data_IF_083263806843
#
_entry.id   IF_083263806843
#
_cell.length_a   1.000
_cell.length_b   1.000
_cell.length_c   1.000
_cell.angle_alpha   90.00
_cell.angle_beta   90.00
_cell.angle_gamma   90.00
#
_symmetry.space_group_name_H-M   'P 1'
#
loop_
_entity.id
_entity.type
_entity.pdbx_description
1 polymer ?
#
# COMPACT_ATOMS: atom_id res chain seq x y z
N UNK A 1 -23.40 -27.45 9.18
CA UNK A 1 -23.61 -25.16 9.08
C UNK A 1 -22.08 -25.77 8.06
N UNK A 2 -22.07 -25.35 7.12
CA UNK A 2 -20.90 -24.67 6.01
C UNK A 2 -20.17 -23.54 6.73
N UNK A 3 -19.19 -22.93 6.96
CA UNK A 3 -18.87 -22.13 7.20
C UNK A 3 -19.11 -20.64 6.26
N UNK A 4 -20.24 -19.59 6.80
CA UNK A 4 -20.12 -18.48 5.14
C UNK A 4 -18.81 -18.54 4.67
N UNK A 5 -18.97 -18.11 3.83
CA UNK A 5 -17.53 -18.06 2.99
C UNK A 5 -17.49 -16.34 3.00
N UNK A 6 -16.36 -15.89 3.59
CA UNK A 6 -16.02 -14.49 3.77
C UNK A 6 -16.07 -13.59 2.76
N UNK A 7 -16.79 -12.40 2.14
CA UNK A 7 -16.61 -11.96 1.48
C UNK A 7 -15.88 -10.36 1.72
N UNK A 8 -15.11 -9.78 0.99
CA UNK A 8 -13.85 -8.37 1.14
C UNK A 8 -14.76 -7.65 -0.06
N UNK A 9 -14.28 -6.14 0.61
CA UNK A 9 -14.23 -5.51 -0.55
C UNK A 9 -13.18 -4.71 -0.99
N UNK A 10 -12.73 -4.58 -2.41
CA UNK A 10 -11.09 -4.38 -2.62
C UNK A 10 -11.73 -2.55 -3.58
N UNK A 11 -11.36 -1.72 -2.88
CA UNK A 11 -11.05 -0.73 -2.89
C UNK A 11 -9.98 -0.19 -4.15
N UNK A 12 -10.42 0.09 -5.55
CA UNK A 12 -9.41 0.27 -6.52
C UNK A 12 -8.94 -1.18 -7.01
N UNK A 13 -9.87 -2.68 -7.01
CA UNK A 13 -9.93 -3.72 -7.26
C UNK A 13 -8.80 -4.07 -8.96
N UNK A 14 -9.09 -3.16 -9.36
CA UNK A 14 -8.79 -3.25 -11.10
C UNK A 14 -7.55 -2.34 -10.93
N UNK A 15 -6.71 -1.86 -10.48
CA UNK A 15 -5.62 -2.01 -9.91
C UNK A 15 -4.22 -2.09 -9.88
N UNK A 16 -3.06 -2.00 -10.10
CA UNK A 16 -2.09 -2.63 -10.24
C UNK A 16 -1.65 -3.81 -8.65
N UNK A 17 -1.85 -3.32 -7.55
CA UNK A 17 -2.10 -3.96 -6.49
C UNK A 17 -3.56 -4.67 -6.12
N UNK A 18 -4.96 -3.96 -6.29
CA UNK A 18 -5.68 -4.28 -6.56
C UNK A 18 -6.26 -5.46 -7.22
N UNK A 19 -5.88 -5.90 -8.05
CA UNK A 19 -6.07 -7.15 -8.70
C UNK A 19 -5.18 -8.00 -8.54
N UNK A 20 -3.92 -8.12 -7.73
CA UNK A 20 -3.04 -8.93 -7.70
C UNK A 20 -3.87 -9.72 -5.76
N UNK A 21 -4.99 -8.69 -4.97
CA UNK A 21 -5.27 -8.93 -3.85
C UNK A 21 -6.89 -9.70 -4.20
N UNK A 22 -7.32 -9.48 -5.11
CA UNK A 22 -8.67 -9.68 -5.68
C UNK A 22 -8.05 -11.50 -5.92
N UNK A 23 -7.30 -11.82 -6.87
CA UNK A 23 -6.77 -12.67 -7.25
C UNK A 23 -6.27 -13.79 -6.24
N UNK A 24 -5.83 -13.44 -5.49
CA UNK A 24 -5.06 -13.77 -3.99
C UNK A 24 -6.35 -13.92 -3.03
N UNK A 25 -7.24 -12.77 -2.54
CA UNK A 25 -8.33 -13.60 -2.05
C UNK A 25 -9.27 -14.78 -2.69
N UNK A 26 -9.34 -14.72 -3.76
CA UNK A 26 -10.33 -15.71 -4.40
C UNK A 26 -9.38 -16.91 -4.29
N UNK A 27 -8.25 -17.02 -4.37
CA UNK A 27 -7.23 -18.21 -4.21
C UNK A 27 -7.43 -19.12 -2.28
N UNK A 28 -7.88 -17.97 -2.06
CA UNK A 28 -8.17 -18.45 -0.22
C UNK A 28 -9.24 -18.45 -0.15
N UNK A 29 -10.10 -18.87 -1.23
CA UNK A 29 -11.58 -19.10 -1.01
C UNK A 29 -12.45 -17.88 -0.67
N UNK A 30 -11.82 -16.51 -0.82
CA UNK A 30 -12.62 -15.59 -0.91
C UNK A 30 -14.26 -14.90 -1.49
N UNK A 31 -15.16 -14.50 -1.54
CA UNK A 31 -15.64 -13.77 -2.30
C UNK A 31 -15.05 -12.58 -2.62
N UNK A 32 -15.38 -11.56 -3.45
CA UNK A 32 -14.75 -10.19 -3.48
C UNK A 32 -15.08 -9.72 -4.56
N UNK A 33 -15.64 -8.56 -3.80
CA UNK A 33 -16.33 -7.37 -4.68
C UNK A 33 -15.41 -6.16 -4.58
N UNK A 34 -15.44 -5.14 -6.23
CA UNK A 34 -14.49 -4.37 -6.12
C UNK A 34 -15.12 -3.27 -6.72
N UNK A 35 -14.83 -2.21 -6.17
CA UNK A 35 -15.43 -1.06 -7.10
C UNK A 35 -14.17 -0.40 -7.55
N UNK A 36 -14.31 0.72 -8.44
CA UNK A 36 -13.51 1.65 -8.94
C UNK A 36 -14.37 2.36 -9.81
N UNK A 37 -13.84 3.68 -10.34
CA UNK A 37 -14.53 4.59 -11.29
C UNK A 37 -15.35 4.25 -12.32
N UNK A 38 -14.61 3.21 -13.36
CA UNK A 38 -14.89 2.29 -14.54
C UNK A 38 -15.98 1.64 -14.25
N UNK A 39 -16.02 0.80 -12.76
CA UNK A 39 -16.45 -0.03 -12.75
C UNK A 39 -16.40 -1.72 -13.60
N UNK A 40 -14.82 -1.36 -15.10
CA UNK A 40 -14.69 -2.27 -15.39
C UNK A 40 -13.59 -3.44 -14.82
N UNK A 41 -14.21 -4.69 -14.89
CA UNK A 41 -13.34 -5.65 -15.20
C UNK A 41 -11.52 -5.69 -15.15
N UNK A 42 -10.81 -6.15 -14.46
CA UNK A 42 -9.38 -5.73 -14.79
C UNK A 42 -8.99 -6.59 -16.28
N UNK A 43 -8.15 -5.98 -16.52
CA UNK A 43 -7.58 -6.86 -18.25
C UNK A 43 -6.02 -6.50 -17.87
N UNK A 44 -4.87 -7.47 -18.39
CA UNK A 44 -3.90 -7.23 -18.21
C UNK A 44 -3.38 -6.21 -19.78
N UNK A 45 -2.15 -5.32 -19.41
CA UNK A 45 -1.44 -4.94 -20.60
C UNK A 45 -1.68 -5.22 -21.97
N UNK A 46 -1.94 -5.76 -22.21
CA UNK A 46 -1.66 -6.75 -23.27
C UNK A 46 -3.51 -7.07 -24.17
N UNK A 47 -4.60 -6.47 -22.56
CA UNK A 47 -6.32 -6.55 -23.38
C UNK A 47 -6.60 -8.01 -22.51
N UNK A 48 -5.83 -8.98 -22.32
CA UNK A 48 -6.60 -10.59 -21.73
C UNK A 48 -7.28 -10.36 -20.36
N UNK A 49 -8.38 -11.28 -20.49
CA UNK A 49 -8.91 -11.16 -19.27
C UNK A 49 -8.97 -12.83 -18.96
N UNK A 50 -8.27 -12.97 -17.62
CA UNK A 50 -7.92 -14.04 -17.29
C UNK A 50 -9.60 -14.56 -16.00
N UNK A 51 -9.70 -16.21 -16.43
CA UNK A 51 -10.76 -16.65 -15.82
C UNK A 51 -11.15 -16.18 -14.43
N UNK A 52 -9.95 -15.89 -13.60
CA UNK A 52 -9.91 -15.17 -11.96
C UNK A 52 -11.72 -14.10 -12.36
N UNK A 53 -11.03 -13.19 -12.90
CA UNK A 53 -11.76 -11.98 -13.23
C UNK A 53 -13.47 -12.18 -13.26
N UNK A 54 -13.93 -13.19 -13.97
CA UNK A 54 -14.77 -13.75 -14.24
C UNK A 54 -15.63 -14.25 -12.31
N UNK A 55 -15.05 -14.30 -11.49
CA UNK A 55 -15.09 -14.66 -10.36
C UNK A 55 -15.42 -13.66 -9.35
N UNK A 56 -15.45 -11.95 -9.60
CA UNK A 56 -15.03 -10.66 -8.77
C UNK A 56 -16.50 -9.95 -9.36
N UNK A 57 -16.96 -9.60 -8.43
CA UNK A 57 -18.34 -8.48 -8.06
C UNK A 57 -17.74 -7.28 -8.50
N UNK A 58 -17.58 -6.64 -9.65
CA UNK A 58 -17.03 -5.39 -10.19
C UNK A 58 -18.01 -4.68 -10.42
N UNK A 59 -18.03 -3.17 -9.37
CA UNK A 59 -19.26 -2.54 -9.45
C UNK A 59 -18.30 -0.82 -10.50
N UNK A 60 -19.33 -0.19 -9.88
CA UNK A 60 -18.69 1.47 -10.36
C UNK A 60 -19.16 2.22 -9.15
N UNK A 61 -18.05 3.04 -8.96
CA UNK A 61 -18.34 3.78 -7.91
C UNK A 61 -17.00 4.63 -7.37
N UNK A 62 -17.35 5.35 -6.43
CA UNK A 62 -16.34 6.59 -6.21
C UNK A 62 -15.90 6.50 -4.77
N UNK A 63 -14.86 6.31 -4.42
CA UNK A 63 -14.40 5.98 -2.87
C UNK A 63 -14.80 7.59 -1.90
N UNK A 64 -15.01 8.84 -3.04
CA UNK A 64 -15.71 10.56 -1.99
C UNK A 64 -17.07 10.29 -1.89
N UNK A 65 -17.97 9.31 -2.75
CA UNK A 65 -19.26 9.26 -3.05
C UNK A 65 -19.75 8.34 -2.27
N UNK A 66 -20.13 8.34 -0.88
CA UNK A 66 -20.82 6.80 -0.08
C UNK A 66 -21.77 6.25 -0.84
N UNK A 67 -22.89 6.91 -1.47
CA UNK A 67 -24.19 6.72 -2.01
C UNK A 67 -24.08 5.44 -3.37
N UNK A 68 -22.15 5.56 -3.81
CA UNK A 68 -22.23 4.51 -4.81
C UNK A 68 -21.81 3.39 -4.29
N UNK A 69 -21.57 2.80 -3.29
CA UNK A 69 -20.91 1.81 -2.96
C UNK A 69 -21.03 1.48 -1.58
N UNK A 70 -22.24 2.12 -0.64
CA UNK A 70 -21.89 1.85 0.84
C UNK A 70 -22.99 0.33 0.86
N UNK A 71 -23.92 0.71 -0.21
CA UNK A 71 -25.27 -0.89 -0.42
C UNK A 71 -23.91 -2.02 -0.03
N UNK A 72 -23.07 -2.37 -0.72
CA UNK A 72 -21.89 -3.40 -1.00
C UNK A 72 -21.52 -3.76 0.77
N UNK A 73 -21.48 -2.68 1.62
CA UNK A 73 -20.78 -2.73 3.00
C UNK A 73 -21.09 -3.67 3.53
N UNK A 74 -22.30 -3.46 4.07
CA UNK A 74 -23.02 -4.67 5.23
C UNK A 74 -22.49 -6.24 4.93
N UNK A 75 -22.12 -6.15 3.43
CA UNK A 75 -22.18 -7.96 3.52
C UNK A 75 -20.74 -8.76 3.46
N UNK A 76 -19.84 -7.50 3.69
CA UNK A 76 -18.16 -7.47 3.95
C UNK A 76 -17.87 -7.65 4.96
N UNK A 77 -16.83 -8.64 5.45
CA UNK A 77 -16.35 -9.03 6.79
C UNK A 77 -14.68 -8.03 6.80
N UNK A 78 -14.45 -7.68 5.36
CA UNK A 78 -13.00 -6.82 5.35
C UNK A 78 -13.52 -5.68 4.00
N UNK A 79 -12.52 -4.37 4.66
CA UNK A 79 -12.30 -3.47 3.16
C UNK A 79 -10.98 -3.35 3.55
N UNK A 80 -10.54 -3.72 2.07
CA UNK A 80 -9.36 -3.71 1.47
C UNK A 80 -9.14 -2.14 0.91
N UNK A 81 -8.53 -0.98 1.03
CA UNK A 81 -8.37 0.59 0.28
C UNK A 81 -6.60 0.41 -0.22
N UNK A 82 -7.11 0.48 -1.94
CA UNK A 82 -5.74 0.60 -2.44
C UNK A 82 -5.64 1.38 -3.24
N UNK A 83 -6.25 2.37 -3.31
CA UNK A 83 -6.27 3.66 -4.23
C UNK A 83 -4.86 4.38 -3.65
N UNK A 84 -4.25 4.93 -4.14
CA UNK A 84 -2.89 5.90 -4.37
C UNK A 84 -2.68 6.24 -5.41
N UNK A 85 -1.84 7.25 -5.37
CA UNK A 85 -0.96 7.88 -5.89
C UNK A 85 0.61 8.41 -5.75
N UNK A 86 1.66 7.66 -6.04
CA UNK A 86 3.15 8.25 -6.34
C UNK A 86 3.40 9.97 -6.55
N UNK A 87 2.99 10.03 -7.51
CA UNK A 87 3.04 11.33 -8.21
C UNK A 87 1.56 12.02 -8.47
N UNK A 88 1.25 13.28 -8.25
CA UNK A 88 0.19 13.85 -8.43
C UNK A 88 0.09 14.26 -9.82
N UNK A 89 0.63 14.18 -10.83
CA UNK A 89 0.58 14.44 -12.46
C UNK A 89 0.11 12.54 -12.67
N UNK A 90 -0.59 12.65 -13.84
CA UNK A 90 -1.10 11.53 -14.11
C UNK A 90 -0.26 10.84 -14.78
N UNK A 91 0.23 11.33 -15.90
CA UNK A 91 1.18 11.40 -17.10
C UNK A 91 2.37 10.05 -16.43
N UNK A 92 2.72 9.56 -15.32
CA UNK A 92 3.81 8.39 -15.49
C UNK A 92 2.89 6.56 -14.83
N UNK A 93 1.81 7.22 -14.66
CA UNK A 93 0.73 5.82 -14.84
C UNK A 93 0.69 5.68 -16.36
N UNK A 94 0.40 5.92 -17.06
CA UNK A 94 0.18 5.67 -18.88
C UNK A 94 1.64 5.50 -18.99
N UNK A 95 2.42 6.23 -19.21
CA UNK A 95 3.97 5.81 -19.17
C UNK A 95 4.50 4.52 -18.54
N UNK A 96 4.09 4.16 -17.14
CA UNK A 96 4.57 2.60 -16.30
C UNK A 96 3.63 1.50 -17.40
N UNK A 97 2.65 1.72 -18.02
CA UNK A 97 1.73 1.02 -17.99
C UNK A 97 1.74 0.36 -19.92
N UNK A 98 2.63 1.72 -20.69
CA UNK A 98 2.83 1.37 -21.96
C UNK A 98 4.50 1.18 -22.38
N UNK A 99 5.33 1.00 -21.13
CA UNK A 99 6.71 0.46 -21.22
C UNK A 99 7.47 1.55 -21.81
N UNK A 100 7.01 2.70 -21.97
CA UNK A 100 7.90 4.02 -22.66
C UNK A 100 8.92 5.21 -21.40
N UNK A 101 9.93 4.22 -21.36
CA UNK A 101 11.02 4.64 -20.22
C UNK A 101 11.38 6.09 -20.93
N UNK A 102 11.78 6.62 -21.85
CA UNK A 102 11.93 8.57 -22.14
C UNK A 102 10.50 8.86 -21.28
N UNK A 103 9.45 8.71 -21.37
CA UNK A 103 7.94 9.34 -20.64
C UNK A 103 8.27 9.22 -19.67
N UNK A 104 8.52 8.00 -18.92
CA UNK A 104 8.50 7.58 -17.42
C UNK A 104 9.82 8.66 -17.25
N UNK A 105 11.19 8.76 -17.17
CA UNK A 105 12.14 9.54 -16.46
C UNK A 105 11.63 10.92 -16.86
N UNK A 106 10.99 11.60 -17.65
CA UNK A 106 10.45 12.77 -18.01
C UNK A 106 9.81 13.17 -17.18
N UNK A 107 8.74 11.78 -16.92
CA UNK A 107 7.54 12.56 -15.99
C UNK A 107 8.41 12.26 -14.61
N UNK A 108 8.84 11.68 -14.03
CA UNK A 108 9.62 11.69 -12.76
C UNK A 108 10.13 13.12 -12.64
N UNK A 109 11.14 13.11 -13.77
CA UNK A 109 12.02 14.57 -13.48
C UNK A 109 11.45 15.27 -13.66
N UNK A 110 10.21 15.64 -14.33
CA UNK A 110 9.27 16.88 -14.36
C UNK A 110 8.61 16.93 -12.19
N UNK A 111 7.97 15.60 -12.13
CA UNK A 111 7.97 16.03 -11.02
C UNK A 111 8.69 16.20 -9.55
N UNK A 112 9.98 15.99 -9.82
CA UNK A 112 11.04 16.07 -8.92
C UNK A 112 11.29 17.77 -9.08
N UNK A 113 11.18 18.06 -9.92
CA UNK A 113 11.48 19.40 -10.41
C UNK A 113 10.58 20.83 -10.05
N UNK A 114 9.61 20.12 -9.67
CA UNK A 114 8.47 20.99 -9.11
C UNK A 114 8.09 21.84 -10.64
N UNK A 115 8.61 21.81 -11.68
CA UNK A 115 8.23 22.13 -13.08
C UNK A 115 6.90 21.56 -14.18
N UNK A 116 6.02 22.46 -13.93
CA UNK A 116 4.49 22.14 -14.44
C UNK A 116 3.96 23.53 -14.84
N UNK A 117 3.99 24.01 -15.95
CA UNK A 117 3.16 25.46 -16.31
C UNK A 117 2.71 24.54 -16.98
N UNK A 118 0.99 25.19 -16.50
CA UNK A 118 -0.31 25.22 -16.75
C UNK A 118 -1.11 26.37 -16.86
N UNK A 119 -2.02 26.65 -18.48
CA UNK A 119 -2.31 28.04 -18.52
C UNK A 119 -3.69 28.55 -17.60
N UNK A 120 -4.59 28.32 -17.09
CA UNK A 120 -4.93 28.43 -16.28
C UNK A 120 -5.47 27.88 -14.70
N UNK A 121 -5.18 29.51 -14.07
CA UNK A 121 -5.29 29.15 -12.77
C UNK A 121 -6.50 28.29 -11.88
N UNK A 122 -7.73 28.90 -12.52
CA UNK A 122 -8.82 28.00 -11.73
C UNK A 122 -9.13 26.66 -12.11
N UNK A 123 -8.70 26.38 -13.50
CA UNK A 123 -8.76 24.73 -13.61
C UNK A 123 -7.60 24.37 -13.21
N UNK A 124 -6.64 24.93 -12.70
CA UNK A 124 -5.45 23.98 -11.66
C UNK A 124 -6.01 23.98 -10.69
N UNK A 125 -6.91 24.39 -10.16
CA UNK A 125 -7.38 23.97 -8.57
C UNK A 125 -8.27 22.96 -8.09
N UNK A 126 -9.44 22.75 -8.98
CA UNK A 126 -10.23 21.88 -9.53
C UNK A 126 -9.57 20.25 -9.46
N UNK A 127 -8.65 20.23 -10.88
CA UNK A 127 -8.33 19.08 -11.05
C UNK A 127 -6.91 19.31 -10.67
N UNK A 128 -6.52 19.59 -9.52
CA UNK A 128 -5.44 19.67 -8.51
C UNK A 128 -6.03 19.54 -7.50
N UNK A 129 -7.35 19.51 -7.02
CA UNK A 129 -7.86 19.04 -5.86
C UNK A 129 -8.05 17.65 -5.63
N UNK A 130 -8.73 17.58 -7.41
CA UNK A 130 -8.75 15.53 -7.23
C UNK A 130 -7.84 14.63 -7.69
N UNK A 131 -7.35 15.34 -7.76
CA UNK A 131 -5.70 14.17 -8.34
C UNK A 131 -4.68 14.56 -7.05
N UNK A 132 -4.74 15.41 -6.38
CA UNK A 132 -3.61 15.37 -5.16
C UNK A 132 -3.72 14.56 -4.40
N UNK A 133 -2.32 14.67 -3.85
CA UNK A 133 -2.56 13.31 -2.25
C UNK A 133 -3.30 13.55 -1.02
N UNK A 134 -4.15 14.33 -0.72
CA UNK A 134 -4.67 14.74 0.05
C UNK A 134 -5.27 13.71 0.32
N UNK A 135 -6.10 14.06 -1.74
CA UNK A 135 -7.92 13.47 -1.98
C UNK A 135 -7.37 12.32 -2.15
N UNK A 136 -6.58 11.45 -3.16
CA UNK A 136 -5.95 10.51 -3.54
C UNK A 136 -6.04 9.41 -1.95
N UNK A 137 -4.21 9.85 -1.30
CA UNK A 137 -4.14 9.09 -0.33
C UNK A 137 -4.97 9.10 1.07
N UNK A 138 -5.48 10.27 0.91
CA UNK A 138 -5.78 10.24 2.29
C UNK A 138 -7.26 10.40 2.17
N UNK A 139 -8.18 11.06 1.72
CA UNK A 139 -9.62 11.60 2.15
C UNK A 139 -10.68 10.39 1.44
N UNK A 140 -10.17 9.57 0.23
CA UNK A 140 -10.54 8.09 -0.49
C UNK A 140 -10.50 7.26 0.89
N UNK A 141 -9.68 7.02 1.48
CA UNK A 141 -9.14 6.00 2.73
C UNK A 141 -9.94 6.48 3.86
N UNK A 142 -9.97 7.46 4.19
CA UNK A 142 -10.94 8.03 5.30
C UNK A 142 -12.45 8.04 5.24
N UNK A 143 -12.72 8.49 4.06
CA UNK A 143 -14.27 8.52 3.61
C UNK A 143 -14.73 7.09 3.53
N UNK A 144 -14.14 6.25 3.12
CA UNK A 144 -14.53 4.45 3.05
C UNK A 144 -14.38 3.94 4.03
N UNK A 145 -13.43 4.77 5.15
CA UNK A 145 -13.21 3.56 6.32
C UNK A 145 -14.45 4.68 7.12
N UNK A 146 -15.08 5.40 7.20
CA UNK A 146 -15.96 5.95 7.70
C UNK A 146 -17.18 5.70 7.71
N UNK A 147 -17.77 5.52 5.85
CA UNK A 147 -19.16 4.27 5.63
C UNK A 147 -18.94 2.89 5.81
N UNK A 148 -17.73 2.58 6.30
CA UNK A 148 -17.40 1.11 6.56
C UNK A 148 -18.18 1.10 8.17
N UNK A 149 -17.56 1.76 8.76
CA UNK A 149 -17.82 1.81 10.40
C UNK A 149 -19.00 2.79 10.69
N UNK A 150 -19.68 2.89 9.88
CA UNK A 150 -21.34 3.49 10.04
C UNK A 150 -22.29 2.42 9.23
N UNK A 151 -21.63 0.87 8.68
CA UNK A 151 -22.41 0.29 7.70
C UNK A 151 -22.74 -0.92 8.66
N UNK A 152 -24.15 -0.89 9.01
CA UNK A 152 -24.42 -2.12 10.21
C UNK A 152 -24.25 -3.95 9.55
N UNK A 153 -23.66 -4.65 9.78
CA UNK A 153 -23.00 -5.81 9.33
C UNK A 153 -24.05 -6.81 9.30
N UNK A 154 -24.61 -7.32 7.99
CA UNK A 154 -26.00 -8.30 7.65
C UNK A 154 -24.88 -9.84 8.10
N UNK A 155 -24.05 -9.84 8.02
CA UNK A 155 -23.21 -11.04 7.93
C UNK A 155 -22.41 -10.96 9.78
N UNK A 156 -22.89 -12.16 10.71
CA UNK A 156 -22.38 -12.33 11.83
C UNK A 156 -20.93 -12.48 11.55
N UNK A 157 -20.30 -11.88 12.41
CA UNK A 157 -18.59 -12.41 12.25
C UNK A 157 -18.11 -12.70 14.13
N UNK A 158 -17.30 -13.67 14.20
CA UNK A 158 -17.14 -14.04 15.31
C UNK A 158 -15.86 -13.12 15.83
N UNK A 159 -15.51 -12.31 15.38
CA UNK A 159 -14.06 -10.59 15.41
C UNK A 159 -14.85 -10.17 14.67
N UNK A 160 -13.89 -8.64 15.05
CA UNK A 160 -13.67 -7.61 14.42
C UNK A 160 -13.75 -7.70 12.98
N UNK A 161 -14.27 -6.91 12.09
CA UNK A 161 -14.33 -6.46 10.61
C UNK A 161 -13.34 -5.67 10.39
N UNK A 162 -11.90 -5.75 9.30
CA UNK A 162 -10.99 -5.51 8.76
C UNK A 162 -11.09 -4.51 7.89
N UNK A 163 -10.17 -3.12 8.44
CA UNK A 163 -9.97 -1.65 7.45
C UNK A 163 -8.71 -2.11 6.89
N UNK A 164 -8.10 -2.44 6.07
CA UNK A 164 -6.83 -2.72 5.28
C UNK A 164 -6.37 -1.52 4.57
N UNK A 165 -5.77 -0.59 5.02
CA UNK A 165 -5.25 0.38 4.45
C UNK A 165 -3.62 0.49 3.51
N UNK A 166 -3.86 0.53 2.20
CA UNK A 166 -2.22 -0.04 1.64
C UNK A 166 -1.86 1.81 2.17
N UNK A 167 -1.06 2.14 2.96
CA UNK A 167 0.04 3.07 2.96
C UNK A 167 1.11 2.56 2.28
N UNK A 168 2.50 3.20 3.14
CA UNK A 168 3.69 3.15 2.27
C UNK A 168 4.86 3.36 3.17
N UNK A 169 6.15 2.65 3.15
CA UNK A 169 7.04 2.25 3.67
C UNK A 169 7.94 3.81 3.66
N UNK A 170 8.52 4.75 4.35
CA UNK A 170 9.23 5.69 4.41
C UNK A 170 10.51 5.62 3.67
N UNK A 171 11.05 5.02 2.71
CA UNK A 171 12.27 5.08 1.74
C UNK A 171 11.82 5.90 0.16
N UNK A 172 13.00 5.96 -0.28
CA UNK A 172 12.54 6.58 -1.72
C UNK A 172 13.09 8.02 -1.68
N UNK A 173 13.17 8.80 -0.80
CA UNK A 173 13.12 10.29 -0.37
C UNK A 173 14.31 10.87 -0.99
N UNK A 174 14.95 12.01 -1.40
CA UNK A 174 13.75 12.87 -2.14
C UNK A 174 13.50 12.45 -3.48
N UNK A 175 13.51 11.17 -4.25
CA UNK A 175 13.22 10.93 -5.66
C UNK A 175 11.21 10.52 -5.46
N UNK A 176 10.50 9.81 -3.84
CA UNK A 176 9.48 10.10 -3.83
C UNK A 176 8.88 11.56 -3.19
N UNK A 177 8.36 12.04 -3.40
CA UNK A 177 8.49 13.25 -2.90
C UNK A 177 7.54 13.11 -1.26
N UNK A 178 8.06 13.74 -0.47
CA UNK A 178 7.35 14.09 0.89
C UNK A 178 6.27 13.70 1.38
N UNK A 179 5.18 14.67 0.46
CA UNK A 179 3.61 14.90 0.43
C UNK A 179 3.19 13.34 0.32
N UNK A 180 3.54 12.85 -0.45
CA UNK A 180 3.14 11.22 -0.24
C UNK A 180 3.25 10.44 0.66
N UNK A 181 4.29 10.77 1.12
CA UNK A 181 4.50 9.49 3.03
C UNK A 181 3.67 10.67 3.54
N UNK A 182 3.28 11.66 4.03
CA UNK A 182 3.05 12.58 4.87
C UNK A 182 1.58 12.07 4.65
N UNK A 183 0.70 12.15 3.50
CA UNK A 183 -0.45 12.32 3.35
C UNK A 183 -0.69 10.63 3.58
N UNK A 184 -0.15 9.61 3.56
CA UNK A 184 -0.38 8.65 3.92
C UNK A 184 -0.29 7.91 5.42
N UNK A 185 0.63 8.40 6.17
CA UNK A 185 0.43 8.67 7.36
C UNK A 185 -0.62 9.27 8.44
N UNK A 186 -1.08 10.98 7.59
CA UNK A 186 -2.22 11.17 7.74
C UNK A 186 -3.58 10.60 7.83
N UNK A 187 -3.87 9.70 7.03
CA UNK A 187 -4.82 8.54 6.60
C UNK A 187 -4.93 7.67 8.14
N UNK A 188 -3.54 7.26 8.40
CA UNK A 188 -3.36 6.23 9.25
C UNK A 188 -3.80 6.68 10.74
N UNK A 189 -3.44 7.55 10.90
CA UNK A 189 -4.00 8.76 12.02
C UNK A 189 -5.17 8.51 12.42
N UNK A 190 -5.73 9.64 11.39
CA UNK A 190 -7.41 9.49 11.27
C UNK A 190 -8.21 8.65 11.68
N UNK A 191 -7.87 7.33 10.40
CA UNK A 191 -8.44 6.02 10.36
C UNK A 191 -8.16 5.26 11.73
N UNK A 192 -6.84 4.85 12.61
CA UNK A 192 -6.82 4.52 13.82
C UNK A 192 -7.29 5.09 14.52
N UNK A 193 -7.99 6.46 15.04
CA UNK A 193 -8.76 7.85 15.90
C UNK A 193 -10.13 6.90 15.75
N UNK A 194 -10.71 6.78 14.25
CA UNK A 194 -12.12 6.78 13.73
C UNK A 194 -12.55 5.18 14.57
N UNK A 195 -11.50 4.06 14.47
CA UNK A 195 -11.36 2.50 14.74
C UNK A 195 -11.66 2.08 16.10
N UNK A 196 -10.15 2.52 17.01
CA UNK A 196 -10.34 2.82 18.46
C UNK A 196 -11.55 3.40 19.25
N UNK A 197 -12.52 3.78 18.80
CA UNK A 197 -13.69 4.69 19.24
C UNK A 197 -14.93 2.97 19.00
N UNK A 198 -14.31 1.71 17.89
CA UNK A 198 -15.26 0.80 17.95
C UNK A 198 -14.66 -0.31 18.10
N UNK A 199 -14.69 -1.32 19.19
CA UNK A 199 -14.35 -2.64 18.80
C UNK A 199 -14.46 -3.79 17.78
N UNK A 200 -15.89 -3.42 17.29
CA UNK A 200 -16.18 -4.34 16.30
C UNK A 200 -15.50 -4.00 15.11
N UNK A 201 -14.31 -3.42 14.76
CA UNK A 201 -13.07 -2.99 13.57
C UNK A 201 -11.96 -2.96 14.20
N UNK A 202 -11.33 -2.91 13.38
CA UNK A 202 -10.13 -3.24 13.22
C UNK A 202 -8.92 -2.61 12.27
N UNK A 203 -8.05 -2.00 12.63
CA UNK A 203 -7.59 -1.37 11.31
C UNK A 203 -5.79 -1.71 11.24
N UNK A 204 -5.45 -2.15 9.60
CA UNK A 204 -3.87 -2.72 9.51
C UNK A 204 -3.41 -1.97 7.66
N UNK A 205 -2.44 -1.60 8.66
CA UNK A 205 -1.72 -0.56 7.69
C UNK A 205 -0.31 -0.99 7.25
N UNK A 206 -0.89 -2.05 5.76
CA UNK A 206 0.36 -2.71 5.23
C UNK A 206 1.28 -1.12 4.21
N UNK A 207 2.83 -1.30 4.77
CA UNK A 207 3.55 -0.21 3.94
C UNK A 207 4.47 -1.06 3.91
N UNK A 208 4.61 -1.43 2.51
CA UNK A 208 5.16 -1.91 1.41
C UNK A 208 6.30 -0.89 0.77
N UNK A 209 7.71 -1.33 0.53
CA UNK A 209 8.40 -0.15 0.03
C UNK A 209 7.88 -0.43 -1.68
N UNK A 210 9.07 -0.34 -2.38
CA UNK A 210 8.90 -0.35 -3.91
C UNK A 210 8.09 -1.86 -4.67
N UNK A 211 7.00 -1.62 -4.60
CA UNK A 211 6.18 -3.19 -5.33
C UNK A 211 6.56 -3.10 -6.57
N UNK A 212 7.10 -4.28 -7.17
CA UNK A 212 7.01 -4.60 -8.56
C UNK A 212 6.63 -5.95 -8.70
N UNK A 213 6.78 -6.05 -10.56
CA UNK A 213 5.96 -7.16 -10.88
C UNK A 213 6.46 -7.27 -12.50
N UNK A 214 7.50 -8.34 -12.78
CA UNK A 214 8.61 -8.28 -13.73
C UNK A 214 7.86 -7.93 -15.33
N UNK A 215 6.16 -8.77 -15.14
CA UNK A 215 5.94 -8.99 -16.55
C UNK A 215 4.36 -7.72 -16.68
N UNK A 216 3.99 -7.53 -15.46
CA UNK A 216 3.09 -6.24 -15.78
C UNK A 216 3.59 -4.59 -15.31
N UNK A 217 5.18 -4.32 -14.75
CA UNK A 217 5.89 -3.39 -14.79
C UNK A 217 7.31 -3.52 -15.07
N UNK A 218 7.78 -4.16 -16.10
CA UNK A 218 9.20 -4.55 -16.79
C UNK A 218 9.89 -3.22 -16.32
N UNK A 219 9.44 -2.63 -16.36
CA UNK A 219 10.35 -0.79 -16.59
C UNK A 219 10.93 -1.02 -15.05
N UNK A 220 10.18 -1.23 -13.75
CA UNK A 220 10.79 -1.25 -12.68
C UNK A 220 11.53 -2.25 -12.02
N UNK A 221 11.46 -3.36 -12.90
CA UNK A 221 12.31 -4.27 -12.26
C UNK A 221 13.93 -4.47 -12.50
N UNK A 222 14.63 -3.77 -13.20
CA UNK A 222 16.01 -3.46 -13.03
C UNK A 222 16.54 -2.39 -11.89
N UNK A 223 15.05 -1.34 -11.71
CA UNK A 223 15.70 -0.94 -10.49
C UNK A 223 15.22 -1.49 -9.04
N UNK A 224 14.41 -2.62 -8.99
CA UNK A 224 14.24 -3.59 -8.13
C UNK A 224 15.65 -4.22 -7.98
N UNK A 225 15.81 -4.71 -9.08
CA UNK A 225 17.27 -5.69 -8.85
C UNK A 225 18.52 -4.59 -8.12
N UNK A 226 18.72 -4.07 -8.54
CA UNK A 226 19.39 -3.01 -8.29
C UNK A 226 19.69 -2.52 -6.54
N UNK A 227 18.13 -2.12 -6.18
CA UNK A 227 18.15 -1.72 -4.67
C UNK A 227 18.19 -3.50 -4.05
N UNK A 228 17.82 -4.84 -4.22
CA UNK A 228 17.57 -5.82 -3.56
C UNK A 228 19.35 -6.25 -3.89
N UNK A 229 20.29 -6.04 -4.66
CA UNK A 229 21.61 -5.84 -4.75
C UNK A 229 22.10 -5.22 -3.51
N UNK A 230 21.79 -3.72 -3.68
CA UNK A 230 22.45 -3.37 -2.76
C UNK A 230 21.88 -3.20 -1.60
N UNK A 231 20.46 -4.00 -1.13
CA UNK A 231 20.27 -4.30 0.34
C UNK A 231 21.19 -5.33 0.91
N UNK A 232 21.29 -6.43 -0.30
CA UNK A 232 22.11 -7.57 0.21
C UNK A 232 23.51 -7.62 0.16
N UNK A 233 23.93 -6.55 -0.65
CA UNK A 233 25.46 -6.05 0.28
C UNK A 233 25.92 -5.45 1.38
N UNK A 234 24.89 -4.65 1.76
CA UNK A 234 24.68 -3.91 2.97
C UNK A 234 24.10 -5.17 4.18
N UNK A 235 23.73 -6.15 4.25
CA UNK A 235 22.94 -7.20 5.31
C UNK A 235 24.44 -7.92 4.94
N UNK A 236 25.57 -8.26 4.22
CA UNK A 236 26.02 -9.12 4.76
C UNK A 236 27.88 -8.31 4.96
N UNK A 237 27.46 -6.83 4.98
CA UNK A 237 28.53 -6.02 5.45
C UNK A 237 29.43 -6.86 6.92
N UNK A 238 30.68 -6.73 6.82
CA UNK A 238 31.44 -7.37 7.99
C UNK A 238 30.64 -6.26 9.58
N UNK A 239 30.39 -6.50 10.32
CA UNK A 239 30.64 -5.80 11.55
C UNK A 239 31.80 -5.38 11.99
N UNK A 240 31.85 -3.84 12.16
CA UNK A 240 32.69 -2.88 12.68
C UNK A 240 33.41 -2.02 11.41
N UNK A 241 32.86 -1.93 10.43
CA UNK A 241 32.67 -0.99 9.37
C UNK A 241 32.23 -0.02 9.06
N UNK A 242 32.11 1.32 8.19
CA UNK A 242 31.10 2.27 8.52
C UNK A 242 30.72 1.89 7.43
N UNK A 243 29.15 1.77 6.82
CA UNK A 243 28.41 1.58 5.88
C UNK A 243 28.13 3.28 5.46
N UNK A 244 27.71 3.51 3.79
CA UNK A 244 27.28 4.40 3.74
C UNK A 244 25.68 4.81 4.62
N UNK A 245 24.95 3.72 4.44
CA UNK A 245 23.60 3.84 5.29
C UNK A 245 24.01 4.24 6.74
N UNK A 246 24.82 3.78 7.66
CA UNK A 246 24.76 3.98 8.80
C UNK A 246 25.31 4.88 8.67
N UNK A 247 26.19 5.87 7.59
CA UNK A 247 26.94 7.51 8.17
C UNK A 247 25.58 7.98 7.72
N UNK A 248 24.97 8.08 6.69
CA UNK A 248 23.89 8.95 6.80
C UNK A 248 22.73 8.49 7.82
N UNK A 249 22.34 7.66 8.47
CA UNK A 249 21.37 7.66 9.70
C UNK A 249 21.77 8.30 10.62
N UNK A 250 23.22 8.24 11.01
CA UNK A 250 24.57 9.18 11.94
C UNK A 250 23.92 10.66 12.02
N UNK A 251 24.21 10.75 10.52
CA UNK A 251 23.63 12.57 9.97
C UNK A 251 22.23 12.99 10.36
N UNK A 252 21.26 11.78 9.94
CA UNK A 252 19.74 11.75 10.34
C UNK A 252 19.50 11.98 11.66
N UNK A 253 20.79 11.78 12.90
CA UNK A 253 20.37 11.52 14.02
C UNK A 253 20.50 12.89 15.02
N UNK A 254 21.58 13.62 13.72
CA UNK A 254 22.18 15.07 14.41
C UNK A 254 21.11 16.26 14.21
N UNK A 255 19.75 15.84 13.10
CA UNK A 255 19.00 17.07 12.37
C UNK A 255 17.59 17.09 13.37
N UNK A 256 17.68 18.20 14.31
CA UNK A 256 16.29 18.71 14.41
C UNK A 256 15.05 18.18 14.10
N UNK A 257 14.44 16.92 14.59
CA UNK A 257 13.24 16.57 14.07
C UNK A 257 11.52 17.65 14.78
N UNK A 258 10.96 18.08 13.83
CA UNK A 258 9.66 19.21 13.82
C UNK A 258 8.91 18.39 14.85
N UNK A 259 8.96 19.04 15.90
CA UNK A 259 7.79 18.93 16.93
C UNK A 259 6.42 18.56 16.95
N UNK A 260 5.53 19.54 16.10
CA UNK A 260 4.78 19.55 15.51
C UNK A 260 4.31 19.56 13.83
N UNK A 261 3.25 19.63 13.26
CA UNK A 261 2.86 19.41 12.21
C UNK A 261 2.97 18.02 11.30
N UNK A 262 2.68 18.38 9.82
CA UNK A 262 2.84 16.45 8.61
C UNK A 262 3.95 16.31 8.67
N UNK A 263 5.35 17.08 9.25
CA UNK A 263 6.54 16.92 8.83
C UNK A 263 7.17 15.79 10.05
N UNK A 264 6.71 16.17 11.42
CA UNK A 264 6.60 14.98 12.44
C UNK A 264 6.02 13.64 12.13
N UNK A 265 5.38 13.71 11.17
CA UNK A 265 4.91 12.28 10.71
C UNK A 265 5.86 11.75 9.71
N UNK A 266 6.97 11.80 9.58
CA UNK A 266 7.81 11.34 8.83
C UNK A 266 9.27 11.41 9.14
N UNK A 267 10.28 10.57 8.78
CA UNK A 267 11.68 10.64 8.89
C UNK A 267 12.06 11.15 8.44
N UNK A 268 13.57 11.44 9.04
CA UNK A 268 14.77 12.56 8.29
C UNK A 268 14.78 12.08 6.73
N UNK A 269 15.38 12.96 5.85
CA UNK A 269 15.49 12.64 4.62
C UNK A 269 16.83 11.95 4.81
N UNK A 270 17.67 12.04 5.55
CA UNK A 270 19.21 10.87 5.68
C UNK A 270 18.30 9.54 5.75
N UNK A 271 17.58 9.69 6.90
CA UNK A 271 17.12 8.46 7.15
C UNK A 271 16.40 7.27 5.82
N UNK A 272 15.57 8.33 5.30
CA UNK A 272 14.95 7.42 4.29
C UNK A 272 15.72 7.19 3.07
N UNK A 273 17.11 7.60 2.38
CA UNK A 273 17.92 7.48 1.76
C UNK A 273 19.05 6.44 2.52
N UNK A 274 18.93 6.46 3.72
CA UNK A 274 19.82 4.69 3.95
C UNK A 274 18.76 3.74 3.87
N UNK A 275 17.70 3.83 4.03
CA UNK A 275 16.61 3.02 3.75
C UNK A 275 16.83 2.35 2.50
N UNK A 276 16.58 3.49 1.68
CA UNK A 276 16.66 3.00 0.06
C UNK A 276 18.14 1.88 -0.09
N UNK A 277 18.74 2.57 0.47
CA UNK A 277 19.67 1.42 0.54
C UNK A 277 20.44 0.46 1.05
N UNK A 278 19.34 0.07 2.02
CA UNK A 278 19.44 -1.50 2.78
C UNK A 278 17.65 -1.89 2.52
N UNK A 279 17.08 -1.57 2.04
CA UNK A 279 15.44 -2.34 2.14
C UNK A 279 15.08 -2.40 0.67
N UNK A 280 14.91 -3.88 0.47
CA UNK A 280 15.25 -4.18 -0.63
C UNK A 280 13.24 -3.98 -1.13
N UNK A 281 13.19 -3.80 -2.30
CA UNK A 281 11.75 -3.89 -2.65
C UNK A 281 11.04 -5.43 -2.48
N UNK A 282 9.21 -5.20 -2.83
CA UNK A 282 8.40 -6.51 -2.70
C UNK A 282 8.25 -7.12 -3.72
N UNK A 283 7.67 -8.03 -4.12
CA UNK A 283 6.68 -8.53 -5.18
C UNK A 283 5.42 -7.97 -4.76
N UNK A 284 4.33 -7.92 -5.50
CA UNK A 284 3.47 -7.75 -5.50
C UNK A 284 2.21 -8.63 -4.78
N UNK A 285 2.51 -10.14 -5.34
CA UNK A 285 1.92 -10.69 -4.58
C UNK A 285 2.21 -11.31 -3.35
N UNK A 286 3.17 -11.12 -2.85
CA UNK A 286 3.56 -10.70 -1.67
C UNK A 286 3.26 -9.87 -0.54
N UNK A 287 2.85 -8.78 -1.24
CA UNK A 287 1.76 -7.87 -0.44
C UNK A 287 0.49 -7.97 -0.63
N UNK A 288 0.55 -9.08 -1.46
CA UNK A 288 -1.48 -9.25 -1.84
C UNK A 288 -1.22 -10.35 -0.57
N UNK A 289 -0.46 -11.12 -0.72
CA UNK A 289 -0.81 -12.37 0.39
C UNK A 289 -0.84 -12.09 1.68
N UNK A 290 0.38 -10.74 2.27
CA UNK A 290 0.21 -10.32 3.92
C UNK A 290 -1.54 -9.43 3.84
N UNK A 291 -2.06 -8.90 2.69
CA UNK A 291 -2.87 -7.74 2.86
C UNK A 291 -4.60 -9.19 2.88
N UNK A 292 -4.11 -10.02 2.22
CA UNK A 292 -5.58 -10.99 2.23
C UNK A 292 -5.49 -11.83 3.97
N UNK A 293 -3.87 -12.11 4.12
CA UNK A 293 -4.07 -12.98 5.68
C UNK A 293 -4.48 -12.00 6.66
N UNK A 294 -4.14 -10.44 6.53
CA UNK A 294 -4.75 -9.74 7.31
C UNK A 294 -6.43 -9.37 7.00
N UNK A 295 -6.43 -9.59 5.88
CA UNK A 295 -8.00 -9.62 5.71
C UNK A 295 -9.17 -10.68 6.57
N UNK A 296 -8.23 -11.72 6.29
CA UNK A 296 -8.62 -13.08 7.46
C UNK A 296 -9.09 -12.69 9.00
N UNK A 297 -10.73 -13.03 8.86
CA UNK A 297 -11.38 -13.02 10.05
C UNK A 297 -11.08 -14.00 11.51
N UNK A 298 -10.54 -14.83 10.88
CA UNK A 298 -9.91 -15.63 11.95
C UNK A 298 -8.51 -14.80 12.43
N UNK A 299 -7.43 -14.15 11.90
CA UNK A 299 -6.84 -13.28 11.81
C UNK A 299 -6.80 -11.72 12.95
N UNK A 300 -8.09 -12.02 13.96
CA UNK A 300 -7.87 -10.78 14.86
C UNK A 300 -6.89 -10.29 15.31
N UNK A 301 -5.50 -10.68 15.23
CA UNK A 301 -4.26 -10.21 15.87
C UNK A 301 -3.63 -9.48 15.40
N UNK A 302 -3.79 -9.86 13.88
CA UNK A 302 -3.26 -8.49 12.59
C UNK A 302 -3.82 -7.50 13.00
N UNK A 303 -2.93 -6.24 13.55
CA UNK A 303 -3.95 -4.99 13.95
C UNK A 303 -2.69 -3.56 13.17
N UNK A 304 -2.88 -2.64 13.30
CA UNK A 304 -1.62 -1.83 12.67
C UNK A 304 -0.80 -1.56 11.72
N UNK A 305 0.47 -0.64 11.81
CA UNK A 305 1.13 -1.13 11.01
C UNK A 305 2.20 -1.98 10.88
N UNK A 306 2.51 -2.67 9.61
CA UNK A 306 3.02 -3.64 8.87
C UNK A 306 3.92 -3.39 7.86
N UNK A 307 5.44 -2.75 8.38
CA UNK A 307 6.49 -2.77 7.48
C UNK A 307 7.17 -3.62 6.89
N UNK A 308 7.90 -3.69 5.88
CA UNK A 308 8.54 -4.80 5.22
C UNK A 308 8.72 -6.35 6.15
N UNK A 309 9.81 -5.76 7.07
CA UNK A 309 10.20 -7.05 7.74
C UNK A 309 8.39 -7.77 8.27
N UNK A 310 7.97 -7.04 9.03
CA UNK A 310 6.52 -7.75 9.60
C UNK A 310 5.68 -8.43 8.49
N UNK A 311 5.82 -7.16 7.24
CA UNK A 311 4.93 -8.14 6.01
C UNK A 311 5.31 -9.81 5.65
N UNK A 312 6.89 -9.85 5.35
CA UNK A 312 7.47 -10.95 5.29
C UNK A 312 7.37 -12.43 6.15
N UNK A 313 7.14 -11.80 7.60
CA UNK A 313 7.16 -11.91 8.58
C UNK A 313 5.25 -13.16 8.72
N UNK A 314 4.44 -12.16 8.37
CA UNK A 314 3.43 -12.21 8.26
C UNK A 314 3.05 -13.23 7.17
N UNK A 315 3.29 -13.46 6.23
CA UNK A 315 3.51 -14.48 5.47
C UNK A 315 4.44 -15.89 5.08
N UNK A 316 5.28 -15.36 6.32
CA UNK A 316 5.79 -16.95 6.88
C UNK A 316 7.19 -17.27 6.07
N UNK A 317 7.80 -16.11 5.52
CA UNK A 317 9.20 -15.57 4.80
C UNK A 317 10.20 -15.54 5.94
N UNK A 318 10.53 -16.63 6.35
CA UNK A 318 11.76 -16.23 7.53
C UNK A 318 13.00 -16.27 7.13
N UNK A 319 13.50 -15.24 7.49
CA UNK A 319 15.11 -15.65 7.16
C UNK A 319 15.84 -16.76 7.30
N UNK A 320 16.87 -17.49 6.86
CA UNK A 320 17.00 -18.79 7.34
C UNK A 320 18.09 -19.05 8.00
N UNK A 321 18.35 -18.05 8.87
CA UNK A 321 19.50 -18.03 10.42
C UNK A 321 18.92 -17.64 11.43
N UNK A 322 17.25 -17.45 11.59
CA UNK A 322 16.58 -17.49 12.83
C UNK A 322 16.01 -18.52 13.59
N UNK A 323 16.00 -19.92 12.78
CA UNK A 323 15.55 -21.16 13.09
C UNK A 323 16.39 -21.68 14.02
N UNK A 324 17.75 -21.58 13.88
CA UNK A 324 18.89 -22.04 14.85
C UNK A 324 18.88 -21.58 16.67
N UNK A 325 18.33 -20.28 16.65
CA UNK A 325 18.40 -19.72 17.63
C UNK A 325 16.72 -20.13 18.65
N UNK A 326 15.71 -20.67 18.35
CA UNK A 326 14.75 -21.11 18.85
C UNK A 326 15.02 -22.40 19.54
N UNK A 327 15.72 -23.20 18.71
CA UNK A 327 15.56 -24.58 19.04
C UNK A 327 16.86 -24.92 20.36
N UNK A 328 17.63 -24.04 20.22
CA UNK A 328 18.67 -24.21 21.23
C UNK A 328 18.10 -23.99 22.98
N UNK A 329 17.74 -23.26 23.03
CA UNK A 329 16.74 -22.62 24.13
C UNK A 329 15.66 -23.82 25.06
N UNK A 330 15.24 -24.61 24.83
CA UNK A 330 14.59 -25.69 25.47
C UNK A 330 15.19 -26.52 26.34
N UNK A 331 15.01 -26.08 27.54
CA UNK A 331 15.73 -26.64 28.88
C UNK A 331 15.33 -28.35 29.01
N UNK A 332 16.14 -29.22 28.99
CA UNK A 332 15.85 -30.64 29.33
C UNK A 332 15.21 -30.79 30.57
#
# INVERSE_FOLDING_TARGET
>A
MQPFAQKILVVGGNGFLGSAVCRTALARGMKVASISPSGKPWQTPKGHTPAWVHKVEWHQGNALQPQTYAHLLPEVTAVVHTIGTLFEKSGYKSALKDGNVPRFVSSVAAAVAGGGVSANPLERESKRREGSYETLNRDTAVRVCETFLQSEPVVKTDGPRAFIYISAEDCNRPIVPSGYIETKREAEVLIEKMVQENARYRAVYIRPTLIYHPHFRPMITPAAALLDLSATIHSKHPAGFPTPAGLLRTLGSLMPRPVSGRESLVDSPFNSIARVLTVPPIHVDHVAEAVCIAADKSRTDVRGPYGLEAIRELIGWHQKGQKSQQQAGAPV
#
